data_IF_521213065050
#
_entry.id   IF_521213065050
#
_cell.length_a   1.000
_cell.length_b   1.000
_cell.length_c   1.000
_cell.angle_alpha   90.00
_cell.angle_beta   90.00
_cell.angle_gamma   90.00
#
_symmetry.space_group_name_H-M   'P 1'
#
loop_
_entity.id
_entity.type
_entity.pdbx_description
1 polymer ?
#
# COMPACT_ATOMS: atom_id res chain seq x y z
N UNK A 1 -3.68 5.62 5.95
CA UNK A 1 -3.45 4.14 6.28
C UNK A 1 -4.44 3.71 5.78
N UNK A 2 -3.42 2.36 4.54
CA UNK A 2 -4.15 1.44 3.90
C UNK A 2 -4.63 0.62 4.72
N UNK A 3 -5.98 0.43 5.12
CA UNK A 3 -6.92 -0.68 5.70
C UNK A 3 -7.78 -1.43 4.89
N UNK A 4 -7.40 -3.02 4.90
CA UNK A 4 -7.96 -3.82 4.47
C UNK A 4 -9.89 -3.33 4.04
N UNK A 5 -10.05 -3.08 2.95
CA UNK A 5 -11.31 -3.00 2.26
C UNK A 5 -11.94 -4.17 2.15
N UNK A 6 -11.29 -5.02 1.75
CA UNK A 6 -12.10 -6.40 1.17
C UNK A 6 -12.73 -7.20 1.85
N UNK A 7 -12.51 -6.98 3.41
CA UNK A 7 -13.46 -7.71 4.41
C UNK A 7 -14.20 -6.24 5.60
N UNK A 8 -15.46 -6.75 4.99
CA UNK A 8 -16.47 -5.26 5.67
C UNK A 8 -16.63 -6.16 7.06
N UNK A 9 -16.48 -4.80 7.85
CA UNK A 9 -16.48 -5.11 9.25
C UNK A 9 -17.79 -5.31 10.11
N UNK A 10 -18.05 -5.97 10.93
CA UNK A 10 -19.10 -6.88 11.26
C UNK A 10 -18.89 -6.04 13.13
N UNK A 11 -19.53 -4.91 13.19
CA UNK A 11 -19.28 -4.52 14.69
C UNK A 11 -19.77 -5.15 16.07
N UNK A 12 -20.63 -5.86 15.90
CA UNK A 12 -21.39 -6.63 16.54
C UNK A 12 -20.72 -7.97 16.93
N UNK A 13 -19.91 -8.07 16.22
CA UNK A 13 -19.63 -9.82 16.08
C UNK A 13 -17.54 -9.66 16.37
N UNK A 14 -16.68 -10.45 16.79
CA UNK A 14 -15.65 -10.56 17.64
C UNK A 14 -14.87 -11.24 16.26
N UNK A 15 -14.21 -10.34 15.16
CA UNK A 15 -13.44 -10.94 14.24
C UNK A 15 -12.87 -12.07 14.35
N UNK A 16 -12.18 -12.21 15.14
CA UNK A 16 -11.62 -13.84 15.81
C UNK A 16 -12.21 -14.63 15.60
N UNK A 17 -13.46 -15.24 16.78
CA UNK A 17 -14.14 -16.46 17.35
C UNK A 17 -16.10 -16.27 16.46
N UNK A 18 -16.34 -14.89 15.92
CA UNK A 18 -17.26 -15.39 15.25
C UNK A 18 -18.46 -14.56 16.34
N UNK A 19 -18.31 -14.49 17.36
CA UNK A 19 -19.08 -14.78 19.05
C UNK A 19 -19.28 -12.94 19.00
N UNK A 20 -20.69 -12.73 19.43
CA UNK A 20 -21.19 -11.32 20.37
C UNK A 20 -19.81 -10.52 20.60
N UNK A 21 -20.01 -9.70 20.43
CA UNK A 21 -19.14 -8.59 21.29
C UNK A 21 -20.09 -8.08 22.63
N UNK A 22 -18.93 -8.10 24.36
CA UNK A 22 -19.77 -7.87 25.00
C UNK A 22 -18.92 -6.16 25.06
N UNK A 23 -19.62 -5.41 25.58
CA UNK A 23 -19.88 -4.22 25.77
C UNK A 23 -18.26 -4.24 26.61
N UNK A 24 -17.81 -4.65 27.92
CA UNK A 24 -16.91 -4.77 28.91
C UNK A 24 -15.27 -5.30 27.98
N UNK A 25 -15.42 -6.21 27.36
CA UNK A 25 -14.40 -6.76 26.91
C UNK A 25 -13.80 -6.95 25.47
N UNK A 26 -14.31 -5.98 24.63
CA UNK A 26 -14.27 -6.04 23.31
C UNK A 26 -14.07 -4.49 22.90
N UNK A 27 -13.00 -4.62 21.47
CA UNK A 27 -12.53 -2.95 21.71
C UNK A 27 -12.94 -3.41 19.58
N UNK A 28 -13.33 -2.01 19.19
CA UNK A 28 -13.30 -1.92 17.70
C UNK A 28 -11.79 -1.12 17.39
N UNK A 29 -11.19 -1.37 16.38
CA UNK A 29 -9.75 -1.15 15.89
C UNK A 29 -9.86 0.11 14.83
N UNK A 30 -8.73 0.96 14.51
CA UNK A 30 -9.21 2.03 13.99
C UNK A 30 -9.39 1.48 12.11
N UNK A 31 -8.85 -0.18 12.43
CA UNK A 31 -9.29 -0.47 10.76
C UNK A 31 -10.50 -0.92 10.73
N UNK A 32 -11.52 -0.88 11.64
CA UNK A 32 -12.96 -1.32 11.81
C UNK A 32 -13.47 -2.40 12.38
N UNK A 33 -11.93 -3.31 12.54
CA UNK A 33 -12.12 -4.93 12.87
C UNK A 33 -12.42 -4.47 14.73
N UNK A 34 -13.08 -5.98 14.97
CA UNK A 34 -13.50 -5.70 16.24
C UNK A 34 -13.14 -6.89 17.10
N UNK A 35 -12.88 -6.80 18.20
CA UNK A 35 -12.41 -8.13 18.85
C UNK A 35 -12.50 -8.06 20.09
N UNK A 36 -12.74 -9.11 20.98
CA UNK A 36 -12.87 -9.63 21.81
C UNK A 36 -11.03 -9.30 22.79
N UNK A 37 -10.97 -8.69 23.99
CA UNK A 37 -9.57 -8.61 24.11
C UNK A 37 -9.16 -9.72 24.36
N UNK A 38 -8.85 -10.90 24.94
CA UNK A 38 -8.43 -12.04 24.75
C UNK A 38 -8.79 -12.36 23.61
N UNK A 39 -9.09 -12.57 22.13
CA UNK A 39 -9.11 -13.05 20.83
C UNK A 39 -8.04 -11.86 20.15
N UNK A 40 -7.33 -10.43 20.51
CA UNK A 40 -6.40 -9.69 19.81
C UNK A 40 -5.11 -10.31 20.31
N UNK A 41 -4.93 -10.79 19.42
CA UNK A 41 -3.13 -11.20 19.23
C UNK A 41 -2.22 -9.74 18.97
N UNK A 42 -2.31 -8.92 19.46
CA UNK A 42 -1.64 -7.55 19.01
C UNK A 42 -2.00 -7.18 17.76
N UNK A 43 -2.63 -8.01 16.51
CA UNK A 43 -2.46 -7.23 15.57
C UNK A 43 -3.88 -7.54 14.89
N UNK A 44 -4.36 -7.34 13.68
CA UNK A 44 -5.40 -7.24 13.25
C UNK A 44 -5.47 -8.30 12.11
N UNK A 45 -5.57 -9.70 12.30
CA UNK A 45 -5.70 -10.44 10.77
C UNK A 45 -6.05 -10.32 9.86
N UNK A 46 -7.09 -9.36 9.57
CA UNK A 46 -7.14 -8.85 8.23
C UNK A 46 -6.11 -8.10 7.75
N UNK A 47 -6.14 -6.98 8.09
CA UNK A 47 -4.97 -5.98 7.75
C UNK A 47 -3.38 -6.97 7.50
N UNK A 48 -3.27 -8.18 8.63
CA UNK A 48 -2.28 -8.70 8.75
C UNK A 48 -1.82 -9.47 6.72
N UNK A 49 -3.01 -9.96 6.51
CA UNK A 49 -3.16 -10.39 5.19
C UNK A 49 -3.56 -9.89 4.43
N UNK A 50 -3.31 -8.45 4.08
CA UNK A 50 -3.61 -7.51 3.13
C UNK A 50 -1.96 -6.71 2.93
N UNK A 51 -1.23 -6.50 4.29
CA UNK A 51 -0.12 -6.12 3.84
C UNK A 51 0.76 -7.42 3.41
N UNK A 52 0.63 -8.31 3.83
CA UNK A 52 1.58 -9.29 2.88
C UNK A 52 1.12 -9.65 1.56
N UNK A 53 -0.02 -9.59 0.92
CA UNK A 53 -0.54 -9.49 -0.37
C UNK A 53 0.41 -8.28 -0.82
N UNK A 54 -0.18 -7.16 -0.59
CA UNK A 54 0.40 -5.91 -0.81
C UNK A 54 1.89 -5.95 -1.00
N UNK A 55 2.25 -5.97 0.13
CA UNK A 55 4.19 -6.27 0.13
C UNK A 55 4.11 -7.41 -1.12
N UNK A 56 3.57 -8.33 -1.75
CA UNK A 56 4.58 -9.29 -2.29
C UNK A 56 4.06 -8.97 -3.70
N UNK A 57 2.69 -8.32 -4.16
CA UNK A 57 2.26 -7.61 -5.51
C UNK A 57 3.41 -6.52 -5.70
N UNK A 58 3.84 -6.15 -4.96
CA UNK A 58 4.89 -4.57 -5.19
C UNK A 58 6.47 -5.48 -5.46
N UNK A 59 6.73 -6.48 -4.49
CA UNK A 59 8.17 -6.95 -4.67
C UNK A 59 8.03 -7.49 -6.02
N UNK A 60 6.87 -8.21 -6.91
CA UNK A 60 7.03 -8.79 -7.87
C UNK A 60 6.75 -7.67 -9.63
N UNK A 61 5.88 -6.79 -8.93
CA UNK A 61 6.28 -5.72 -10.13
C UNK A 61 7.85 -4.99 -10.01
N UNK A 62 7.95 -5.26 -8.86
CA UNK A 62 9.71 -4.31 -9.16
C UNK A 62 10.51 -5.42 -9.64
N UNK A 63 10.49 -6.62 -9.45
CA UNK A 63 10.97 -7.63 -10.25
C UNK A 63 11.05 -7.72 -11.50
N UNK A 64 9.83 -7.72 -11.99
CA UNK A 64 9.50 -7.11 -13.31
C UNK A 64 10.19 -6.11 -14.41
N UNK A 65 10.52 -5.38 -13.43
CA UNK A 65 10.34 -4.03 -14.42
C UNK A 65 12.21 -4.15 -14.11
N UNK A 66 12.76 -4.95 -13.27
CA UNK A 66 14.32 -5.36 -13.06
C UNK A 66 14.43 -5.97 -14.80
N UNK A 67 13.51 -6.60 -14.52
CA UNK A 67 14.11 -8.07 -15.77
C UNK A 67 13.70 -7.57 -17.57
N UNK A 68 13.11 -6.30 -17.27
CA UNK A 68 12.57 -5.64 -18.49
C UNK A 68 13.41 -4.69 -19.05
N UNK A 69 14.72 -4.46 -17.87
CA UNK A 69 15.97 -4.26 -18.88
C UNK A 69 15.91 -2.19 -18.85
N UNK A 70 14.33 -2.01 -19.14
CA UNK A 70 14.30 -0.73 -19.87
C UNK A 70 14.00 0.05 -18.33
N UNK A 71 14.64 1.01 -18.02
CA UNK A 71 14.57 2.31 -17.18
C UNK A 71 13.30 3.31 -17.88
N UNK A 72 12.38 2.87 -18.72
CA UNK A 72 11.25 3.52 -18.70
C UNK A 72 10.15 2.87 -18.05
N UNK A 73 9.91 3.88 -16.92
CA UNK A 73 7.97 3.48 -16.34
C UNK A 73 7.21 3.38 -17.64
N UNK A 74 6.29 2.62 -17.94
CA UNK A 74 5.36 3.09 -18.55
C UNK A 74 4.05 2.99 -17.53
N UNK A 75 2.99 3.93 -18.16
CA UNK A 75 1.59 3.87 -17.48
C UNK A 75 0.82 2.57 -17.01
N UNK A 76 1.52 1.38 -17.93
CA UNK A 76 1.06 -0.01 -17.95
C UNK A 76 1.70 -0.30 -16.27
N UNK A 77 2.78 0.09 -16.13
CA UNK A 77 3.23 -0.54 -14.45
C UNK A 77 2.73 -0.17 -13.39
N UNK A 78 1.77 1.47 -13.89
CA UNK A 78 1.18 1.56 -12.57
C UNK A 78 -0.08 1.57 -12.26
N UNK A 79 -0.71 1.04 -13.40
CA UNK A 79 -2.66 0.70 -13.16
C UNK A 79 -2.06 -0.76 -12.75
N UNK A 80 -2.72 -1.08 -11.11
CA UNK A 80 -3.51 -2.35 -10.68
C UNK A 80 -4.51 -1.61 -10.57
N UNK A 81 -5.68 -1.58 -11.27
CA UNK A 81 -7.03 -2.16 -11.29
C UNK A 81 -7.82 -1.39 -9.65
N UNK A 82 -8.21 -0.38 -9.98
CA UNK A 82 -9.59 0.57 -10.02
C UNK A 82 -10.19 0.01 -8.86
N UNK A 83 -9.98 0.62 -7.38
CA UNK A 83 -10.87 1.37 -6.58
C UNK A 83 -10.33 1.58 -5.20
N UNK A 84 -9.37 2.92 -5.57
CA UNK A 84 -9.37 4.16 -4.86
C UNK A 84 -9.20 5.43 -5.53
N UNK A 85 -10.37 6.12 -5.36
CA UNK A 85 -10.17 7.70 -5.50
C UNK A 85 -9.16 8.26 -5.32
N UNK A 86 -7.89 8.23 -6.35
CA UNK A 86 -6.27 9.29 -5.57
C UNK A 86 -6.78 10.23 -6.02
N UNK A 87 -7.22 11.27 -5.72
CA UNK A 87 -7.46 13.16 -6.06
C UNK A 87 -5.98 13.80 -5.29
N UNK A 88 -4.48 12.80 -4.86
CA UNK A 88 -3.61 12.72 -4.24
C UNK A 88 -2.23 12.46 -4.92
N UNK A 89 -2.04 11.23 -5.62
CA UNK A 89 -0.94 10.61 -6.28
C UNK A 89 -1.08 11.25 -6.85
N UNK A 90 -1.63 12.03 -8.13
CA UNK A 90 -1.34 12.85 -9.37
C UNK A 90 0.00 14.20 -9.34
N UNK A 91 -0.26 14.56 -7.98
CA UNK A 91 0.65 15.64 -7.56
C UNK A 91 1.88 15.00 -7.29
N UNK A 92 2.33 13.92 -6.20
CA UNK A 92 3.10 13.25 -6.06
C UNK A 92 3.95 12.62 -7.66
N UNK A 93 3.47 12.08 -8.07
CA UNK A 93 4.01 11.67 -9.50
C UNK A 93 4.68 12.67 -10.21
N UNK A 94 3.90 13.91 -10.47
CA UNK A 94 4.45 15.22 -11.36
C UNK A 94 6.01 15.34 -10.86
N UNK A 95 5.70 15.59 -9.37
CA UNK A 95 7.11 16.17 -8.49
C UNK A 95 8.40 15.07 -8.80
N UNK A 96 7.78 13.66 -8.66
CA UNK A 96 8.79 12.96 -9.15
C UNK A 96 9.65 13.11 -10.50
N UNK A 97 8.59 13.15 -11.37
CA UNK A 97 8.82 13.01 -12.75
C UNK A 97 9.63 14.21 -13.12
N UNK A 98 9.63 15.38 -12.12
CA UNK A 98 10.26 16.97 -12.64
C UNK A 98 11.69 16.58 -11.65
N UNK A 99 11.57 15.95 -10.86
CA UNK A 99 13.41 15.54 -10.14
C UNK A 99 14.05 14.86 -10.98
N UNK A 100 13.43 13.70 -11.49
CA UNK A 100 14.24 12.99 -12.38
C UNK A 100 14.41 13.31 -13.96
N UNK A 101 13.78 14.80 -14.22
CA UNK A 101 14.28 15.68 -15.26
C UNK A 101 15.55 16.15 -14.95
N UNK A 102 15.11 16.71 -13.89
CA UNK A 102 16.61 17.66 -13.11
C UNK A 102 18.04 17.13 -12.57
N UNK A 103 17.66 15.60 -12.03
CA UNK A 103 19.01 14.71 -12.16
C UNK A 103 19.46 14.23 -13.37
N UNK A 104 18.62 14.03 -14.30
CA UNK A 104 19.08 14.15 -16.08
C UNK A 104 19.82 14.99 -16.06
N UNK A 105 19.23 15.97 -16.32
CA UNK A 105 20.22 17.23 -16.82
C UNK A 105 21.51 18.15 -16.26
N UNK A 106 21.75 17.72 -14.56
CA UNK A 106 22.44 18.07 -13.95
C UNK A 106 23.60 16.47 -13.67
N UNK A 107 23.17 15.59 -14.60
CA UNK A 107 24.16 14.22 -14.75
C UNK A 107 24.92 14.81 -15.85
N UNK A 108 24.13 15.03 -17.11
CA UNK A 108 24.35 15.18 -18.65
C UNK A 108 25.42 16.71 -18.66
N UNK A 109 25.24 17.61 -17.68
CA UNK A 109 26.04 18.67 -17.67
C UNK A 109 27.54 18.72 -16.56
N UNK A 110 27.53 17.61 -15.51
CA UNK A 110 28.54 17.28 -15.04
C UNK A 110 30.04 16.06 -16.06
N UNK A 111 29.04 15.54 -16.86
CA UNK A 111 29.37 14.77 -18.15
C UNK A 111 30.61 15.83 -18.92
N UNK A 112 30.00 16.83 -19.56
CA UNK A 112 30.84 17.84 -20.09
C UNK A 112 31.54 18.88 -19.32
N UNK A 113 31.40 18.45 -18.18
CA UNK A 113 32.92 19.52 -17.31
C UNK A 113 34.33 18.67 -17.08
N UNK A 114 33.80 17.29 -16.99
CA UNK A 114 35.05 15.78 -16.66
C UNK A 114 35.55 15.66 -18.21
N UNK A 115 34.99 16.19 -19.70
CA UNK A 115 35.10 15.69 -20.50
C UNK A 115 35.72 17.20 -21.68
#
# INVERSE_FOLDING_TARGET
MAYSTFYLPHPELCDCCGLPLSDDNSMVYVCSHSYHDACYNNKCKYCEEYYKRVIFENINSFLKQIEKGENKLMKEDLDDDENDVEEGADEVFKEIEKALDTSFGLAAKIYEIEH
#
